data_IF_972032615042
#
_entry.id   IF_972032615042
#
_cell.length_a   1.000
_cell.length_b   1.000
_cell.length_c   1.000
_cell.angle_alpha   90.00
_cell.angle_beta   90.00
_cell.angle_gamma   90.00
#
_symmetry.space_group_name_H-M   'P 1'
#
loop_
_entity.id
_entity.type
_entity.pdbx_description
1 polymer ?
#
# COMPACT_ATOMS: atom_id res chain seq x y z
N UNK A 1 29.16 4.76 8.04
CA UNK A 1 28.37 3.88 8.06
C UNK A 1 27.87 4.06 9.51
N UNK A 2 26.83 4.26 9.66
CA UNK A 2 25.83 3.88 10.84
C UNK A 2 26.33 2.65 11.43
N UNK A 3 26.14 2.27 12.58
CA UNK A 3 26.45 1.86 13.62
C UNK A 3 25.02 0.19 13.64
N UNK A 4 24.75 -0.54 13.13
CA UNK A 4 23.37 -1.50 14.06
C UNK A 4 23.61 -1.71 15.40
N UNK A 5 22.60 -1.28 15.75
CA UNK A 5 22.62 -1.55 17.50
C UNK A 5 21.61 -2.65 17.62
N UNK A 6 21.81 -3.26 18.84
CA UNK A 6 20.09 -3.97 18.85
C UNK A 6 18.94 -3.24 18.78
N UNK A 7 18.87 -2.03 19.07
CA UNK A 7 17.39 -1.50 18.72
C UNK A 7 17.04 -0.93 17.23
N UNK A 8 17.94 -1.59 16.33
CA UNK A 8 17.95 -1.00 14.87
C UNK A 8 16.93 -1.90 13.62
N UNK A 9 15.84 -2.51 14.46
CA UNK A 9 14.84 -3.82 14.08
C UNK A 9 15.37 -3.82 12.71
N UNK A 10 16.52 -4.41 13.23
CA UNK A 10 17.12 -5.08 11.87
C UNK A 10 16.09 -6.43 11.07
N UNK A 11 14.97 -7.04 11.94
CA UNK A 11 14.25 -8.38 11.46
C UNK A 11 13.32 -8.13 10.40
N UNK A 12 13.09 -6.25 10.44
CA UNK A 12 12.27 -6.03 9.40
C UNK A 12 12.74 -5.68 7.47
N UNK A 13 14.13 -5.89 7.48
CA UNK A 13 15.00 -6.19 6.48
C UNK A 13 14.58 -7.21 6.04
N UNK A 14 14.43 -8.48 6.71
CA UNK A 14 14.16 -9.90 5.90
C UNK A 14 12.89 -10.34 5.87
N UNK A 15 11.73 -9.10 5.61
CA UNK A 15 10.25 -8.93 5.12
C UNK A 15 10.22 -8.86 3.90
N UNK A 16 9.45 -9.23 3.17
CA UNK A 16 9.31 -8.88 1.92
C UNK A 16 8.84 -7.54 1.80
N UNK A 17 9.29 -6.92 0.47
CA UNK A 17 8.91 -5.56 -0.40
C UNK A 17 7.48 -5.83 -0.83
N UNK A 18 6.49 -5.88 0.03
CA UNK A 18 5.23 -5.50 0.24
C UNK A 18 4.51 -4.12 0.25
N UNK A 19 3.67 -3.75 -0.36
CA UNK A 19 3.06 -2.27 -0.50
C UNK A 19 2.36 -2.03 0.51
N UNK A 20 1.63 -3.29 1.54
CA UNK A 20 1.03 -3.23 2.44
C UNK A 20 1.95 -3.28 4.17
N UNK A 21 3.05 -3.22 3.69
CA UNK A 21 4.33 -3.63 5.22
C UNK A 21 4.26 -1.88 5.37
N UNK A 22 3.95 -1.65 6.54
CA UNK A 22 4.66 -0.07 7.31
C UNK A 22 5.94 -0.30 8.14
N UNK A 23 6.10 0.59 8.27
CA UNK A 23 7.66 0.37 8.77
C UNK A 23 8.17 0.18 10.57
N UNK A 24 6.89 0.29 11.18
CA UNK A 24 6.37 -0.70 12.41
C UNK A 24 6.49 -1.83 12.23
N UNK A 25 6.85 -2.87 11.33
CA UNK A 25 6.38 -4.17 11.04
C UNK A 25 5.14 -4.57 10.65
N UNK A 26 4.16 -3.68 10.88
CA UNK A 26 2.63 -4.23 10.69
C UNK A 26 2.07 -4.41 9.51
N UNK A 27 1.06 -4.69 9.53
CA UNK A 27 0.15 -4.55 7.67
C UNK A 27 -1.07 -3.37 7.51
N UNK A 28 -1.06 -2.71 6.69
CA UNK A 28 -1.64 -1.53 6.35
C UNK A 28 -3.35 -2.77 6.12
N UNK A 29 -3.17 -3.40 5.54
CA UNK A 29 -4.53 -4.38 5.18
C UNK A 29 -5.21 -5.32 5.96
N UNK A 30 -4.03 -6.25 6.85
CA UNK A 30 -4.66 -6.89 7.80
C UNK A 30 -4.47 -6.73 9.14
N UNK A 31 -5.62 -6.81 10.11
CA UNK A 31 -5.56 -6.51 11.48
C UNK A 31 -4.28 -7.89 12.02
N UNK A 32 -3.20 -7.77 11.97
CA UNK A 32 -2.25 -8.62 12.22
C UNK A 32 -1.37 -7.81 13.31
N UNK A 33 -0.86 -8.49 14.13
CA UNK A 33 -0.18 -7.99 15.29
C UNK A 33 1.45 -7.46 14.70
N UNK A 34 2.11 -8.50 13.42
CA UNK A 34 3.03 -8.55 13.27
C UNK A 34 3.14 -9.17 11.19
N UNK A 35 3.64 -8.91 11.16
CA UNK A 35 3.30 -9.33 9.38
C UNK A 35 4.32 -10.92 9.20
N UNK A 36 3.59 -11.58 8.29
CA UNK A 36 3.41 -12.69 8.33
C UNK A 36 4.59 -13.22 7.47
N UNK A 37 4.93 -12.27 6.13
CA UNK A 37 6.20 -12.59 5.72
C UNK A 37 5.73 -13.26 4.56
N UNK A 38 6.23 -13.39 3.60
CA UNK A 38 6.59 -14.59 2.10
C UNK A 38 5.40 -15.14 2.24
N UNK A 39 4.53 -15.77 3.37
CA UNK A 39 3.22 -16.89 3.57
C UNK A 39 2.51 -16.25 3.76
N UNK A 40 2.26 -14.17 3.11
CA UNK A 40 0.76 -14.16 3.20
C UNK A 40 0.48 -14.26 1.93
N UNK A 41 -0.96 -14.67 2.00
CA UNK A 41 -1.81 -14.32 0.96
C UNK A 41 -2.53 -13.31 0.28
N UNK A 42 -2.02 -12.05 0.72
CA UNK A 42 -2.32 -10.79 0.44
C UNK A 42 -0.98 -9.82 0.49
N UNK A 43 0.22 -10.21 0.25
CA UNK A 43 1.55 -9.96 -0.28
C UNK A 43 1.00 -9.18 -1.84
N UNK A 44 1.01 -7.94 -1.52
CA UNK A 44 1.35 -7.24 -2.86
C UNK A 44 2.60 -6.80 -3.30
N UNK A 45 2.94 -6.43 -4.82
CA UNK A 45 4.40 -6.01 -4.48
C UNK A 45 4.21 -4.81 -4.71
N UNK A 46 5.15 -3.70 -4.77
CA UNK A 46 5.88 -2.24 -4.64
C UNK A 46 4.93 -1.98 -5.94
N UNK A 47 4.47 -0.76 -5.39
CA UNK A 47 3.72 -0.22 -6.84
C UNK A 47 3.00 -0.54 -7.55
N UNK A 48 1.94 -1.89 -7.66
CA UNK A 48 0.81 -2.31 -7.32
C UNK A 48 -0.52 -1.54 -7.45
N UNK A 49 -0.62 -0.42 -6.59
CA UNK A 49 -1.56 0.69 -6.58
C UNK A 49 -1.16 1.71 -7.75
N UNK A 50 -0.07 1.97 -8.12
CA UNK A 50 0.25 2.74 -9.10
C UNK A 50 -0.07 2.56 -10.68
N UNK A 51 0.25 1.21 -10.76
CA UNK A 51 -0.31 0.55 -11.64
C UNK A 51 -2.17 0.44 -11.87
N UNK A 52 -2.53 -0.17 -10.91
CA UNK A 52 -3.96 -0.15 -11.01
C UNK A 52 -4.52 1.59 -11.13
N UNK A 53 -3.93 2.59 -10.70
CA UNK A 53 -4.28 3.88 -10.55
C UNK A 53 -4.42 4.24 -12.06
N UNK A 54 -3.10 3.88 -12.68
CA UNK A 54 -2.89 4.26 -14.51
C UNK A 54 -4.00 3.38 -15.08
N UNK A 55 -4.34 2.23 -14.68
CA UNK A 55 -5.35 1.84 -15.52
C UNK A 55 -6.55 1.98 -15.43
N UNK A 56 -6.75 2.80 -14.42
CA UNK A 56 -7.95 3.74 -13.86
C UNK A 56 -8.18 4.73 -14.49
N UNK A 57 -7.22 5.62 -14.74
CA UNK A 57 -6.83 6.80 -15.01
C UNK A 57 -7.24 6.76 -16.92
N UNK A 58 -6.73 5.70 -17.63
CA UNK A 58 -7.24 5.59 -18.86
C UNK A 58 -8.30 4.78 -19.13
N UNK A 59 -9.36 5.16 -18.41
CA UNK A 59 -11.01 4.56 -18.91
C UNK A 59 -11.23 5.62 -19.19
N UNK A 60 -12.35 5.58 -19.77
CA UNK A 60 -13.36 6.80 -20.36
C UNK A 60 -13.93 7.78 -18.89
N UNK A 61 -14.41 8.70 -18.82
CA UNK A 61 -14.06 9.67 -17.87
C UNK A 61 -16.03 9.16 -17.71
N UNK A 62 -16.79 9.17 -18.27
CA UNK A 62 -17.93 8.18 -17.49
C UNK A 62 -17.36 6.80 -16.94
N UNK A 63 -17.17 6.09 -17.25
CA UNK A 63 -16.68 4.89 -16.77
C UNK A 63 -15.95 5.14 -15.16
N UNK A 64 -15.31 6.00 -15.32
CA UNK A 64 -14.45 6.55 -13.83
C UNK A 64 -15.47 6.79 -13.26
N UNK A 65 -16.45 7.82 -13.68
CA UNK A 65 -17.20 8.27 -12.22
C UNK A 65 -18.20 7.27 -12.16
N UNK A 66 -18.46 5.85 -13.09
CA UNK A 66 -19.62 4.78 -12.16
C UNK A 66 -18.44 4.38 -11.36
N UNK A 67 -17.44 4.25 -11.38
CA UNK A 67 -16.38 3.48 -10.77
C UNK A 67 -16.12 4.44 -9.41
N UNK A 68 -16.37 5.54 -9.46
CA UNK A 68 -15.92 6.73 -8.38
C UNK A 68 -17.01 6.93 -7.47
N UNK A 69 -18.34 6.59 -8.15
CA UNK A 69 -19.71 6.76 -7.49
C UNK A 69 -19.83 5.60 -6.30
N UNK A 70 -19.28 4.62 -7.21
CA UNK A 70 -19.70 3.04 -6.51
C UNK A 70 -19.01 2.75 -5.54
N UNK A 71 -17.87 2.90 -5.45
CA UNK A 71 -16.73 2.54 -4.59
C UNK A 71 -15.89 3.44 -3.50
N UNK A 72 -15.89 4.64 -4.23
CA UNK A 72 -15.14 5.71 -3.41
C UNK A 72 -16.41 6.89 -3.11
N UNK A 73 -17.57 7.02 -2.99
CA UNK A 73 -18.17 8.28 -2.15
C UNK A 73 -18.43 9.23 -3.44
N UNK A 74 -17.90 8.86 -4.87
CA UNK A 74 -17.53 10.02 -5.83
C UNK A 74 -16.32 10.06 -5.81
N UNK A 75 -15.45 10.16 -4.96
CA UNK A 75 -14.45 10.99 -4.98
C UNK A 75 -13.25 9.51 -6.20
N UNK A 76 -12.43 10.48 -7.31
CA UNK A 76 -11.65 9.73 -7.51
C UNK A 76 -9.84 9.61 -7.05
N UNK A 77 -9.66 8.66 -6.29
CA UNK A 77 -8.37 8.84 -5.43
C UNK A 77 -7.34 8.32 -6.71
N UNK A 78 -7.87 8.29 -7.57
CA UNK A 78 -6.40 7.92 -8.56
C UNK A 78 -5.88 9.14 -9.51
N UNK A 79 -6.55 10.24 -9.26
CA UNK A 79 -6.39 11.57 -9.56
C UNK A 79 -5.82 12.19 -9.20
N UNK A 80 -5.41 12.23 -7.59
CA UNK A 80 -4.79 13.07 -6.47
C UNK A 80 -3.82 12.05 -5.46
N UNK A 81 -2.33 11.60 -5.68
CA UNK A 81 -2.21 10.23 -4.88
C UNK A 81 -2.51 11.20 -3.14
N UNK A 82 -3.20 10.11 -2.77
CA UNK A 82 -3.55 10.64 -1.07
C UNK A 82 -2.18 10.91 -0.44
N UNK A 83 -2.13 11.96 0.14
CA UNK A 83 -1.06 12.51 1.02
C UNK A 83 -0.95 11.05 1.84
N UNK A 84 0.12 10.38 1.87
CA UNK A 84 0.58 9.61 2.85
C UNK A 84 0.45 10.40 4.22
N UNK A 85 -0.73 9.00 5.24
CA UNK A 85 -1.37 9.60 6.54
C UNK A 85 0.01 10.29 7.11
N UNK A 86 -0.36 11.29 7.64
CA UNK A 86 0.84 12.29 8.68
C UNK A 86 0.04 12.44 9.56
N UNK A 87 0.23 11.50 10.68
CA UNK A 87 0.47 12.10 12.54
C UNK A 87 0.59 10.80 13.08
#
# INVERSE_FOLDING_TARGET
MAMLTRLSNIELTNLPDCEGLLENGKCKWLTVPKCIGAKCSYCQEAGTLDKTYARLRSLDEVIQDRIAKKYYGGSRPWEKPEKPWRQ
#
